data_IF_809594556550
#
_entry.id   IF_809594556550
#
_cell.length_a   1.000
_cell.length_b   1.000
_cell.length_c   1.000
_cell.angle_alpha   90.00
_cell.angle_beta   90.00
_cell.angle_gamma   90.00
#
_symmetry.space_group_name_H-M   'P 1'
#
loop_
_entity.id
_entity.type
_entity.pdbx_description
1 polymer ?
#
# COMPACT_ATOMS: atom_id res chain seq x y z
N UNK A 1 -67.40 -3.28 34.35
CA UNK A 1 -65.98 -2.68 35.13
C UNK A 1 -64.46 -3.56 35.65
N UNK A 2 -63.84 -4.14 34.78
CA UNK A 2 -62.25 -4.15 34.84
C UNK A 2 -62.02 -5.07 33.62
N UNK A 3 -61.44 -4.32 33.39
CA UNK A 3 -60.00 -4.42 32.38
C UNK A 3 -58.69 -5.39 32.91
N UNK A 4 -58.45 -6.28 31.92
CA UNK A 4 -57.14 -6.24 32.31
C UNK A 4 -56.42 -7.57 31.13
N UNK A 5 -56.07 -6.84 29.65
CA UNK A 5 -54.36 -6.86 29.29
C UNK A 5 -54.21 -7.90 28.81
N UNK A 6 -53.68 -7.48 27.42
CA UNK A 6 -52.91 -8.71 26.63
C UNK A 6 -51.47 -8.67 26.86
N UNK A 7 -50.83 -10.00 26.47
CA UNK A 7 -49.78 -9.72 26.82
C UNK A 7 -49.04 -9.95 25.94
N UNK A 8 -48.45 -8.44 25.37
CA UNK A 8 -47.41 -8.77 23.95
C UNK A 8 -46.73 -9.15 24.40
N UNK A 9 -45.71 -10.41 23.44
CA UNK A 9 -44.93 -11.21 23.63
C UNK A 9 -43.79 -10.05 22.46
N UNK A 10 -43.04 -9.26 22.94
CA UNK A 10 -41.95 -8.76 22.17
C UNK A 10 -41.15 -9.81 21.24
N UNK A 11 -41.15 -9.39 19.79
CA UNK A 11 -40.78 -10.20 18.56
C UNK A 11 -39.55 -9.23 18.67
N UNK A 12 -38.47 -10.23 19.36
CA UNK A 12 -36.83 -9.72 18.92
C UNK A 12 -37.34 -9.50 17.41
N UNK A 13 -36.83 -8.32 16.99
CA UNK A 13 -36.62 -7.79 15.59
C UNK A 13 -35.53 -8.29 15.28
N UNK A 14 -35.08 -9.59 14.96
CA UNK A 14 -33.93 -10.06 13.73
C UNK A 14 -34.05 -8.51 12.62
N UNK A 15 -33.22 -7.54 13.02
CA UNK A 15 -32.64 -6.30 12.04
C UNK A 15 -31.64 -7.30 11.00
N UNK A 16 -32.93 -7.67 9.68
CA UNK A 16 -31.85 -8.66 8.21
C UNK A 16 -31.02 -7.08 7.96
N UNK A 17 -29.24 -7.25 8.37
CA UNK A 17 -28.81 -6.47 7.82
C UNK A 17 -28.76 -6.22 6.19
N UNK A 18 -29.20 -5.38 5.83
CA UNK A 18 -29.06 -4.99 4.41
C UNK A 18 -28.13 -5.17 3.87
N UNK A 19 -27.91 -5.45 2.09
CA UNK A 19 -27.06 -5.75 1.62
C UNK A 19 -25.69 -4.99 2.35
N UNK A 20 -24.42 -5.42 2.40
CA UNK A 20 -23.45 -4.87 2.40
C UNK A 20 -22.48 -4.20 0.99
N UNK A 21 -22.75 -2.44 1.10
CA UNK A 21 -22.30 -1.75 0.65
C UNK A 21 -20.96 -2.54 -0.61
N UNK A 22 -20.97 -3.41 -1.44
CA UNK A 22 -19.82 -3.96 -1.83
C UNK A 22 -18.55 -3.46 -1.72
N UNK A 23 -18.33 -1.83 -2.11
CA UNK A 23 -17.56 -1.23 -1.39
C UNK A 23 -16.49 -0.98 -0.71
N UNK A 24 -17.87 -0.93 0.28
CA UNK A 24 -17.78 -0.72 1.50
C UNK A 24 -16.85 -1.99 2.29
N UNK A 25 -17.81 -3.18 2.02
CA UNK A 25 -17.20 -4.08 2.41
C UNK A 25 -15.49 -5.07 1.84
N UNK A 26 -15.15 -3.76 0.68
CA UNK A 26 -13.62 -3.74 0.14
C UNK A 26 -12.86 -3.09 0.78
N UNK A 27 -13.34 -2.13 1.58
CA UNK A 27 -12.31 -0.80 2.32
C UNK A 27 -12.36 -1.54 3.72
N UNK A 28 -13.30 -2.61 4.23
CA UNK A 28 -13.44 -3.15 5.46
C UNK A 28 -11.81 -4.45 5.15
N UNK A 29 -11.86 -4.70 4.53
CA UNK A 29 -10.90 -5.90 4.08
C UNK A 29 -9.56 -5.17 3.79
N UNK A 30 -9.53 -3.97 2.88
CA UNK A 30 -8.45 -3.87 3.11
C UNK A 30 -7.59 -2.95 3.94
N UNK A 31 -8.77 -2.18 5.01
CA UNK A 31 -8.06 -1.62 6.25
C UNK A 31 -7.38 -2.73 7.10
N UNK A 32 -8.18 -4.34 7.09
CA UNK A 32 -7.88 -5.18 7.73
C UNK A 32 -6.10 -5.68 7.11
N UNK A 33 -5.88 -5.84 6.30
CA UNK A 33 -4.98 -6.53 5.22
C UNK A 33 -3.48 -5.50 5.68
N UNK A 34 -3.91 -3.66 5.19
CA UNK A 34 -3.12 -3.18 6.24
C UNK A 34 -2.61 -3.18 8.07
N UNK A 35 -3.68 -3.59 8.62
CA UNK A 35 -3.68 -3.32 9.88
C UNK A 35 -2.83 -4.30 10.38
N UNK A 36 -2.70 -5.02 9.61
CA UNK A 36 -1.39 -6.54 9.69
C UNK A 36 0.02 -6.57 9.51
N UNK A 37 0.47 -5.01 9.25
CA UNK A 37 1.77 -4.10 8.72
C UNK A 37 2.06 -3.25 9.88
N UNK A 38 3.32 -4.30 10.55
CA UNK A 38 3.85 -3.19 12.21
C UNK A 38 4.06 -1.87 11.49
N UNK A 39 3.58 -1.13 12.50
CA UNK A 39 3.25 0.64 12.52
C UNK A 39 5.27 0.90 12.37
N UNK A 40 6.11 0.15 12.41
CA UNK A 40 7.34 0.28 12.00
C UNK A 40 7.78 0.30 10.42
N UNK A 41 6.81 -0.21 10.20
CA UNK A 41 7.48 -0.86 8.23
C UNK A 41 6.27 0.13 7.72
N UNK A 42 5.50 0.30 8.62
CA UNK A 42 4.13 0.96 7.18
C UNK A 42 4.47 2.10 6.64
N UNK A 43 5.31 3.43 7.27
CA UNK A 43 6.08 4.50 6.59
C UNK A 43 6.79 3.73 5.13
N UNK A 44 7.85 2.85 5.39
CA UNK A 44 8.10 1.84 4.59
C UNK A 44 7.02 1.54 3.24
N UNK A 45 6.28 0.81 3.53
CA UNK A 45 4.85 -0.04 2.72
C UNK A 45 4.50 1.13 2.15
N UNK A 46 4.24 2.08 2.59
CA UNK A 46 3.36 3.73 1.84
C UNK A 46 4.15 4.06 0.90
N UNK A 47 5.32 4.50 0.96
CA UNK A 47 6.56 4.69 0.05
C UNK A 47 6.65 4.18 -0.92
N UNK A 48 6.60 2.51 -1.11
CA UNK A 48 6.79 1.71 -1.87
C UNK A 48 5.27 1.92 -2.55
N UNK A 49 4.17 1.88 -2.23
CA UNK A 49 3.09 1.92 -2.69
C UNK A 49 2.75 2.94 -3.06
N UNK A 50 3.23 4.06 -2.67
CA UNK A 50 2.99 5.46 -3.29
C UNK A 50 3.52 5.88 -5.26
N UNK A 51 4.93 5.20 -4.27
CA UNK A 51 5.94 5.34 -5.93
C UNK A 51 5.31 4.52 -6.90
N UNK A 52 4.85 3.28 -6.74
CA UNK A 52 3.83 2.52 -7.62
C UNK A 52 3.00 3.06 -8.38
N UNK A 53 1.83 3.47 -7.36
CA UNK A 53 0.72 4.51 -8.00
C UNK A 53 0.88 5.84 -8.29
N UNK A 54 1.84 6.50 -8.08
CA UNK A 54 1.85 7.54 -8.80
C UNK A 54 2.72 8.25 -9.79
N UNK A 55 3.88 7.19 -9.62
CA UNK A 55 4.54 7.14 -11.14
C UNK A 55 5.32 6.50 -11.82
N UNK A 56 4.03 5.51 -12.34
CA UNK A 56 3.37 4.73 -12.98
C UNK A 56 5.29 3.79 -13.35
N UNK A 57 5.45 3.04 -12.23
CA UNK A 57 6.29 2.20 -11.63
C UNK A 57 6.10 1.08 -12.46
N UNK A 58 5.60 0.58 -13.25
CA UNK A 58 5.30 -0.48 -14.40
C UNK A 58 6.61 -1.00 -15.14
N UNK A 59 7.41 -0.30 -15.18
CA UNK A 59 8.99 -0.55 -15.85
C UNK A 59 9.46 -0.74 -14.58
N UNK A 60 9.67 -0.01 -13.27
CA UNK A 60 11.03 -0.43 -12.41
C UNK A 60 10.65 -1.92 -12.14
N UNK A 61 11.49 -2.97 -11.96
CA UNK A 61 11.47 -4.19 -11.33
C UNK A 61 11.58 -3.98 -9.80
N UNK A 62 11.52 -5.15 -8.87
CA UNK A 62 11.84 -4.72 -7.28
C UNK A 62 12.90 -3.92 -6.89
N UNK A 63 13.97 -4.87 -7.77
CA UNK A 63 15.34 -4.50 -7.19
C UNK A 63 15.38 -2.98 -7.66
N UNK A 64 15.28 -2.39 -8.71
CA UNK A 64 14.99 -1.09 -9.66
C UNK A 64 14.40 -0.09 -7.64
N UNK A 65 13.40 -0.24 -8.32
CA UNK A 65 12.12 -0.08 -7.45
C UNK A 65 12.60 0.16 -5.71
N UNK A 66 13.37 -0.68 -4.77
CA UNK A 66 14.30 -0.95 -3.65
C UNK A 66 15.39 0.14 -4.24
N UNK A 67 15.80 -0.08 -4.65
CA UNK A 67 17.39 1.12 -4.76
C UNK A 67 17.20 1.78 -5.28
N UNK A 68 16.31 2.83 -5.72
CA UNK A 68 15.81 4.47 -5.98
C UNK A 68 15.23 4.37 -4.51
N UNK A 69 14.47 4.20 -3.70
CA UNK A 69 14.28 4.31 -2.34
C UNK A 69 15.70 4.59 -1.67
N UNK A 70 16.29 3.88 -1.81
CA UNK A 70 17.17 3.13 -0.85
C UNK A 70 17.20 2.28 0.14
N UNK A 71 16.25 1.03 -0.14
CA UNK A 71 15.61 0.00 0.74
C UNK A 71 17.07 -1.06 0.71
N UNK A 72 17.03 -1.22 1.88
CA UNK A 72 17.55 -3.07 1.48
C UNK A 72 16.80 -3.74 1.21
N UNK A 73 17.45 -4.96 1.06
CA UNK A 73 16.46 -6.07 1.08
C UNK A 73 15.60 -6.79 1.79
N UNK A 74 15.84 -6.14 3.28
CA UNK A 74 15.46 -7.05 4.33
C UNK A 74 13.98 -6.24 4.56
N UNK A 75 14.49 -4.45 4.37
CA UNK A 75 13.52 -3.71 4.88
C UNK A 75 12.21 -3.71 3.73
N UNK A 76 12.93 -3.89 2.75
CA UNK A 76 11.61 -3.73 1.21
C UNK A 76 11.01 -5.14 1.20
N UNK A 77 11.41 -6.37 1.55
CA UNK A 77 10.45 -7.65 1.69
C UNK A 77 9.80 -7.50 3.01
N UNK A 78 9.94 -7.40 3.85
CA UNK A 78 9.07 -6.62 5.38
C UNK A 78 8.35 -5.87 5.32
N UNK A 79 8.06 -4.75 4.77
CA UNK A 79 7.74 -3.70 4.08
C UNK A 79 5.94 -4.47 3.46
N UNK A 80 6.66 -5.54 2.31
CA UNK A 80 5.46 -5.89 1.69
C UNK A 80 4.81 -6.86 2.30
N UNK A 81 5.34 -7.65 3.52
CA UNK A 81 5.05 -9.69 3.40
C UNK A 81 3.64 -9.41 3.82
N UNK A 82 2.65 -8.26 4.28
CA UNK A 82 1.48 -8.90 5.01
C UNK A 82 0.79 -8.70 3.13
N UNK A 83 1.44 -7.93 2.93
CA UNK A 83 0.63 -7.46 1.05
C UNK A 83 0.40 -8.20 0.03
N UNK A 84 0.51 -9.87 0.60
CA UNK A 84 0.60 -10.73 -0.37
C UNK A 84 -0.94 -10.70 -1.43
N UNK A 85 -1.59 -10.76 -0.45
CA UNK A 85 -3.33 -11.40 -0.76
C UNK A 85 -3.79 -9.63 -1.57
N UNK A 86 -2.75 -8.74 -2.18
CA UNK A 86 -3.67 -7.73 -2.71
C UNK A 86 -2.14 -6.89 -3.58
N UNK A 87 -0.87 -7.83 -3.65
CA UNK A 87 0.16 -7.83 -4.78
C UNK A 87 0.92 -8.67 -4.81
N UNK A 88 1.26 -9.00 -6.52
CA UNK A 88 2.20 -9.87 -6.80
C UNK A 88 3.30 -9.08 -5.96
N UNK A 89 4.45 -9.77 -5.48
CA UNK A 89 5.52 -9.65 -4.95
C UNK A 89 6.63 -10.57 -5.49
N UNK A 90 7.21 -10.06 -6.58
CA UNK A 90 8.55 -11.21 -7.18
C UNK A 90 9.20 -11.83 -6.14
N UNK A 91 9.58 -12.98 -6.22
CA UNK A 91 10.98 -13.32 -5.27
C UNK A 91 11.81 -12.81 -5.29
N UNK A 92 13.24 -12.99 -4.09
CA UNK A 92 13.88 -11.93 -4.32
C UNK A 92 14.79 -12.75 -5.47
N UNK A 93 14.78 -14.12 -6.30
CA UNK A 93 15.39 -14.37 -7.56
C UNK A 93 14.93 -13.50 -8.28
N UNK A 94 13.94 -13.40 -8.60
CA UNK A 94 13.15 -13.15 -9.65
C UNK A 94 13.10 -11.10 -9.53
N UNK A 95 13.51 -10.33 -8.39
CA UNK A 95 13.40 -9.04 -8.39
C UNK A 95 14.07 -8.10 -9.47
N UNK A 96 15.23 -8.85 -10.31
CA UNK A 96 15.90 -8.21 -11.19
C UNK A 96 15.30 -8.55 -12.87
N UNK A 97 13.99 -9.14 -12.93
CA UNK A 97 13.26 -9.12 -13.95
C UNK A 97 11.75 -9.07 -13.92
N UNK A 98 11.24 -9.05 -12.59
CA UNK A 98 9.66 -8.93 -12.33
C UNK A 98 9.63 -7.85 -11.25
N UNK A 99 7.94 -7.27 -11.93
CA UNK A 99 7.69 -6.03 -11.13
C UNK A 99 6.50 -6.40 -10.44
N UNK A 100 6.49 -5.53 -9.18
CA UNK A 100 5.70 -5.42 -8.40
C UNK A 100 3.88 -5.09 -9.16
N UNK A 101 3.31 -5.85 -9.10
CA UNK A 101 1.96 -5.85 -9.63
C UNK A 101 0.59 -5.49 -8.17
N UNK A 102 -0.89 -4.96 -9.04
CA UNK A 102 -1.58 -4.80 -7.91
C UNK A 102 -2.52 -5.86 -8.13
N UNK A 103 -3.22 -6.77 -7.62
CA UNK A 103 -4.46 -7.73 -8.04
C UNK A 103 -5.44 -7.16 -8.18
N UNK A 104 -5.53 -5.69 -7.91
CA UNK A 104 -7.11 -4.78 -8.21
C UNK A 104 -6.76 -3.32 -7.71
N UNK A 105 -7.54 -2.77 -8.92
CA UNK A 105 -7.75 -1.73 -9.20
C UNK A 105 -7.96 -0.86 -7.47
N UNK A 106 -9.34 -1.00 -7.18
CA UNK A 106 -9.94 -1.02 -6.47
C UNK A 106 -9.03 -1.06 -4.75
N UNK A 107 -8.16 -1.34 -5.02
CA UNK A 107 -7.13 -1.07 -3.78
C UNK A 107 -5.94 -0.15 -4.02
N UNK A 108 -5.35 0.17 -4.97
CA UNK A 108 -5.14 1.62 -5.37
C UNK A 108 -5.74 2.39 -5.24
N UNK A 109 -7.51 2.87 -5.98
CA UNK A 109 -8.30 3.80 -5.19
C UNK A 109 -8.92 3.68 -3.62
N UNK A 110 -8.66 2.87 -3.09
CA UNK A 110 -8.58 3.12 -1.66
C UNK A 110 -7.77 3.78 -1.14
N UNK A 111 -6.34 3.44 -1.54
CA UNK A 111 -5.12 4.04 -1.08
C UNK A 111 -5.03 5.30 -1.26
N UNK A 112 -5.40 6.09 -2.15
CA UNK A 112 -5.34 7.34 -3.00
C UNK A 112 -6.50 7.92 -2.34
N UNK A 113 -7.71 7.62 -1.91
CA UNK A 113 -8.61 8.15 -1.07
C UNK A 113 -8.60 8.40 0.60
N UNK A 114 -8.14 9.19 1.14
CA UNK A 114 -7.87 9.75 2.36
C UNK A 114 -9.12 9.33 3.58
N UNK A 115 -10.59 9.87 2.84
CA UNK A 115 -11.26 9.53 3.49
C UNK A 115 -11.99 7.97 3.94
N UNK A 116 -11.40 7.30 2.98
CA UNK A 116 -11.88 5.56 2.65
C UNK A 116 -10.43 5.34 3.40
N UNK A 117 -9.21 5.77 3.22
CA UNK A 117 -7.99 5.01 3.92
C UNK A 117 -7.60 5.61 5.10
N UNK A 118 -8.19 6.61 5.62
CA UNK A 118 -7.40 7.14 6.62
C UNK A 118 -5.94 7.18 6.96
N UNK A 119 -5.20 6.32 7.91
CA UNK A 119 -3.42 6.60 8.30
C UNK A 119 -3.45 5.58 6.83
N UNK A 120 -3.61 4.90 6.27
CA UNK A 120 -3.05 4.18 5.47
C UNK A 120 -2.94 4.62 3.96
N UNK A 121 -3.73 6.24 3.86
CA UNK A 121 -3.98 6.73 2.41
C UNK A 121 -2.36 7.08 2.13
N UNK A 122 -2.26 7.14 1.03
CA UNK A 122 -1.05 7.79 0.20
C UNK A 122 -1.18 8.56 -0.60
N UNK A 123 -0.77 9.37 -0.03
CA UNK A 123 -0.99 11.24 -0.73
C UNK A 123 0.06 11.27 -2.00
N UNK A 124 -0.53 11.91 -2.88
CA UNK A 124 0.38 12.28 -4.18
C UNK A 124 1.68 12.95 -3.64
N UNK A 125 1.51 14.28 -3.19
CA UNK A 125 2.08 15.21 -3.04
C UNK A 125 3.43 14.55 -1.77
N UNK A 126 2.95 14.33 -0.96
CA UNK A 126 4.77 13.46 0.04
C UNK A 126 5.48 12.03 -1.17
N UNK A 127 4.67 11.68 -1.49
CA UNK A 127 5.04 10.84 -3.05
C UNK A 127 6.13 11.59 -3.73
N UNK A 128 5.54 12.41 -4.68
CA UNK A 128 6.33 13.24 -5.61
C UNK A 128 7.63 13.83 -5.25
N UNK A 129 7.19 14.62 -4.24
CA UNK A 129 8.33 15.34 -3.03
C UNK A 129 9.54 14.31 -2.68
N UNK A 130 9.25 13.02 -2.32
CA UNK A 130 10.03 11.62 -1.73
C UNK A 130 10.75 11.46 -3.22
N UNK A 131 10.33 11.62 -4.39
CA UNK A 131 10.67 10.60 -5.40
C UNK A 131 11.56 11.37 -5.57
N UNK A 132 11.10 12.98 -5.94
CA UNK A 132 11.68 14.25 -6.45
C UNK A 132 13.85 14.31 -5.27
N UNK A 133 13.04 14.19 -4.18
CA UNK A 133 14.13 14.02 -3.36
C UNK A 133 15.11 12.80 -3.31
N UNK A 134 14.58 11.72 -3.70
CA UNK A 134 15.46 10.44 -4.17
C UNK A 134 16.37 11.12 -5.60
N UNK A 135 15.67 11.32 -6.64
CA UNK A 135 16.30 11.86 -7.91
C UNK A 135 17.09 12.61 -7.84
N UNK A 136 16.83 13.84 -6.67
CA UNK A 136 18.44 14.69 -6.87
C UNK A 136 19.33 14.34 -6.09
N UNK A 137 19.29 13.49 -5.17
CA UNK A 137 20.17 12.68 -4.60
C UNK A 137 21.03 11.52 -5.22
N UNK A 138 20.06 10.82 -6.26
CA UNK A 138 21.26 10.37 -7.23
C UNK A 138 21.64 10.73 -8.38
N UNK A 139 21.52 12.09 -8.50
CA UNK A 139 21.72 12.96 -9.90
C UNK A 139 22.86 13.61 -8.90
N UNK A 140 22.83 13.94 -7.74
CA UNK A 140 24.28 14.78 -7.01
C UNK A 140 25.01 13.40 -7.09
N UNK A 141 24.31 11.90 -6.55
CA UNK A 141 25.60 11.20 -6.71
C UNK A 141 26.45 10.46 -7.83
N UNK A 142 25.42 10.66 -9.22
CA UNK A 142 25.77 10.55 -10.48
C UNK A 142 27.00 11.62 -10.77
N UNK A 143 26.52 12.91 -10.83
CA UNK A 143 27.41 14.45 -10.66
C UNK A 143 28.53 14.37 -10.83
N UNK A 144 28.94 13.58 -8.78
CA UNK A 144 30.06 12.91 -8.60
C UNK A 144 31.17 12.17 -8.99
N UNK A 145 30.44 11.47 -9.96
CA UNK A 145 30.73 10.16 -10.15
C UNK A 145 30.94 10.15 -12.23
N UNK A 146 30.27 11.26 -12.76
CA UNK A 146 30.67 11.32 -13.80
C UNK A 146 32.12 11.38 -14.30
N UNK A 147 32.76 11.41 -12.83
CA UNK A 147 34.72 11.71 -12.77
C UNK A 147 35.06 10.12 -13.47
N UNK A 148 33.93 9.56 -13.12
CA UNK A 148 34.30 7.66 -12.58
C UNK A 148 33.23 6.77 -13.16
N UNK A 149 33.15 6.69 -14.54
CA UNK A 149 31.78 6.27 -15.08
C UNK A 149 32.26 4.89 -15.32
N UNK A 150 31.47 4.29 -14.49
CA UNK A 150 30.56 2.25 -15.02
C UNK A 150 30.87 1.53 -13.46
N UNK A 151 30.02 1.39 -13.14
CA UNK A 151 29.00 0.94 -11.37
C UNK A 151 27.64 1.68 -10.94
N UNK A 152 27.05 0.36 -10.64
CA UNK A 152 26.14 1.33 -9.54
C UNK A 152 26.66 1.60 -8.26
N UNK A 153 25.97 2.14 -7.25
CA UNK A 153 27.20 2.42 -6.03
C UNK A 153 26.73 1.39 -5.16
N UNK A 154 28.09 1.03 -4.31
CA UNK A 154 27.96 0.25 -3.19
C UNK A 154 27.42 0.50 -2.51
N UNK A 155 26.08 -0.45 -1.75
CA UNK A 155 25.20 -0.58 -0.72
C UNK A 155 26.46 -1.34 0.71
#
# INVERSE_FOLDING_TARGET
MMILTANSKSASSFSTAGPINPIHALDLLYTRILSDIPAATLPVAQRILGLFIFHNSRDLTAVNLAEFLGLNRASFYSALQRLHSVLIVPSALRAHDMLIQMYHASFSDYLKDPARSGEFAVREGSTQLDAAMKGLQWLNYGGKNLSNRLLPPPT
#
